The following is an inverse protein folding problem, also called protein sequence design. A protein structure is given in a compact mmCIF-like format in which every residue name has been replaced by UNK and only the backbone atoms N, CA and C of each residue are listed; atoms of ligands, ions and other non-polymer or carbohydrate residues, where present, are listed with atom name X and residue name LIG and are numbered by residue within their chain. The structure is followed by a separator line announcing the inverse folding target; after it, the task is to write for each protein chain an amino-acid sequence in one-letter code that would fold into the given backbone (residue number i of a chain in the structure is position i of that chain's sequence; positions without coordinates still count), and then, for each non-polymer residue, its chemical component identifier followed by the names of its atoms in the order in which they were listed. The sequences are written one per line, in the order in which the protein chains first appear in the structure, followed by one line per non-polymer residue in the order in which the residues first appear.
data_IF_708503088695
#
_entry.id   IF_708503088695
#
_cell.length_a   1.000
_cell.length_b   1.000
_cell.length_c   1.000
_cell.angle_alpha   90.00
_cell.angle_beta   90.00
_cell.angle_gamma   90.00
#
_symmetry.space_group_name_H-M   'P 1'
#
loop_
_entity.id
_entity.type
_entity.pdbx_description
1 polymer ?
#
# COMPACT_ATOMS: atom_id res chain seq x y z
N UNK A 1 0.57 73.27 41.21
CA UNK A 1 1.51 73.25 41.93
C UNK A 1 1.66 71.30 42.56
N UNK A 2 2.50 70.83 42.66
CA UNK A 2 2.36 69.72 42.88
C UNK A 2 1.79 68.24 42.77
N UNK A 3 1.90 67.13 42.36
CA UNK A 3 3.31 66.65 42.07
C UNK A 3 2.91 64.76 41.82
N UNK A 4 3.71 63.93 41.56
CA UNK A 4 4.38 62.61 41.54
C UNK A 4 3.77 61.25 41.33
N UNK A 5 3.45 60.59 40.29
CA UNK A 5 4.82 59.67 40.15
C UNK A 5 3.78 58.49 40.28
N UNK A 6 4.77 57.38 39.50
CA UNK A 6 4.95 55.41 40.13
C UNK A 6 3.59 54.74 39.97
N UNK A 7 3.33 54.47 38.59
CA UNK A 7 4.04 53.06 38.54
C UNK A 7 2.72 52.37 39.08
N UNK A 8 2.28 51.46 38.31
CA UNK A 8 2.29 49.60 38.23
C UNK A 8 1.33 48.61 37.43
N UNK A 9 1.79 48.49 35.90
CA UNK A 9 1.35 47.03 35.37
C UNK A 9 0.32 46.88 35.11
N UNK A 10 0.10 47.59 34.11
CA UNK A 10 -1.08 46.57 33.24
C UNK A 10 -0.92 45.40 33.09
N UNK A 11 -1.03 44.52 33.77
CA UNK A 11 -0.63 42.94 33.53
C UNK A 11 -1.50 42.81 31.91
N UNK A 12 -1.19 42.92 31.25
CA UNK A 12 -1.52 42.62 29.85
C UNK A 12 -1.47 41.32 29.71
N UNK A 13 -2.13 40.15 30.45
CA UNK A 13 -1.76 38.86 29.85
C UNK A 13 -2.14 38.29 28.97
N UNK A 14 -0.96 38.31 27.88
CA UNK A 14 -0.90 37.87 27.29
C UNK A 14 -1.50 36.46 26.83
N UNK A 15 -2.15 35.76 26.90
CA UNK A 15 -1.89 34.64 26.95
C UNK A 15 -2.06 34.00 25.34
N UNK A 16 -0.50 33.78 25.55
CA UNK A 16 0.14 33.85 24.02
C UNK A 16 -0.11 32.43 23.92
N UNK A 17 -1.20 31.93 23.61
CA UNK A 17 -1.47 30.45 22.94
C UNK A 17 -0.63 29.76 21.64
N UNK A 18 -0.03 29.12 22.75
CA UNK A 18 1.27 28.19 22.04
C UNK A 18 0.86 27.32 21.13
N UNK A 19 0.24 27.68 19.40
CA UNK A 19 -0.34 26.62 18.94
C UNK A 19 0.66 25.36 18.70
N UNK A 20 0.87 24.25 19.39
CA UNK A 20 1.00 23.43 19.71
C UNK A 20 0.95 22.13 18.21
N UNK A 21 2.07 22.37 17.28
CA UNK A 21 1.69 21.66 16.08
C UNK A 21 1.90 20.40 15.90
N UNK A 22 0.55 19.47 15.83
CA UNK A 22 -0.29 18.12 16.10
C UNK A 22 0.57 17.44 15.21
N UNK A 23 1.84 16.73 15.35
CA UNK A 23 2.89 15.89 14.69
C UNK A 23 1.87 14.85 13.87
N UNK A 24 1.02 15.33 12.79
CA UNK A 24 0.67 14.09 12.32
C UNK A 24 1.50 12.67 11.44
N UNK A 25 1.18 11.91 12.17
CA UNK A 25 2.70 10.46 11.89
C UNK A 25 1.77 9.88 10.34
N UNK A 26 2.14 9.73 9.54
CA UNK A 26 1.82 8.11 9.12
C UNK A 26 1.95 6.45 8.99
N UNK A 27 0.82 6.32 8.55
CA UNK A 27 1.06 4.92 9.34
C UNK A 27 0.76 3.96 8.21
N UNK A 28 1.74 2.66 9.16
CA UNK A 28 2.41 1.99 7.75
C UNK A 28 1.47 0.77 8.53
N UNK A 29 0.95 -0.46 7.71
CA UNK A 29 0.26 -1.56 7.46
C UNK A 29 0.94 -2.75 6.89
N UNK A 30 1.37 -3.82 7.46
CA UNK A 30 2.07 -5.03 6.81
C UNK A 30 1.43 -5.69 6.72
N UNK A 31 1.37 -6.14 5.31
CA UNK A 31 0.77 -7.52 4.90
C UNK A 31 1.34 -8.86 4.94
N UNK A 32 0.91 -10.15 5.22
CA UNK A 32 1.70 -11.13 4.91
C UNK A 32 1.72 -11.33 3.23
N UNK A 33 1.06 -10.96 2.81
CA UNK A 33 1.41 -11.33 1.38
C UNK A 33 1.17 -10.74 0.36
N UNK A 34 0.93 -9.26 0.56
CA UNK A 34 0.77 -7.95 -0.61
C UNK A 34 1.92 -7.02 0.08
N UNK A 35 2.91 -7.10 0.36
CA UNK A 35 3.86 -6.25 0.72
C UNK A 35 3.28 -5.20 1.90
N UNK A 36 4.09 -3.78 1.36
CA UNK A 36 3.44 -2.99 2.53
C UNK A 36 2.85 -1.94 2.07
N UNK A 37 1.61 -1.26 2.99
CA UNK A 37 0.77 0.14 2.75
C UNK A 37 1.13 1.38 3.85
N UNK A 38 1.31 2.04 2.95
CA UNK A 38 1.34 3.56 3.77
C UNK A 38 0.52 4.33 3.08
N UNK A 39 -0.41 4.30 4.82
CA UNK A 39 -1.82 5.70 4.71
C UNK A 39 -0.90 6.67 4.62
N UNK A 40 -1.12 8.23 3.72
CA UNK A 40 -0.35 9.24 3.69
C UNK A 40 -1.14 10.38 4.59
N UNK A 41 -1.46 11.08 5.81
CA UNK A 41 -1.83 11.98 6.45
C UNK A 41 -2.25 13.42 5.53
N UNK A 42 -1.12 14.05 5.30
CA UNK A 42 -0.76 14.77 4.24
C UNK A 42 -1.39 14.73 3.21
N UNK A 43 -1.18 13.60 2.37
CA UNK A 43 -2.29 13.51 1.25
C UNK A 43 -3.68 13.45 1.58
N UNK A 44 -3.97 13.08 2.56
CA UNK A 44 -5.52 12.75 2.88
C UNK A 44 -6.23 14.23 2.68
N UNK A 45 -5.57 14.77 3.86
CA UNK A 45 -6.13 15.89 4.36
C UNK A 45 -5.89 17.26 3.50
N UNK A 46 -5.07 16.80 2.35
CA UNK A 46 -4.72 18.53 1.63
C UNK A 46 -6.34 17.88 0.00
N UNK A 47 -7.07 16.29 0.02
CA UNK A 47 -7.91 16.57 -0.52
C UNK A 47 -9.73 17.28 -0.58
N UNK A 48 -9.92 17.93 -1.71
CA UNK A 48 -10.78 18.97 -1.48
C UNK A 48 -11.94 18.39 -0.33
N UNK A 49 -12.49 17.03 -0.26
CA UNK A 49 -13.82 16.34 0.45
C UNK A 49 -13.49 16.26 1.91
N UNK A 50 -11.74 16.84 2.16
CA UNK A 50 -11.68 15.75 3.59
C UNK A 50 -10.47 16.60 4.17
N UNK A 51 -10.68 18.15 3.52
CA UNK A 51 -9.17 19.01 3.61
C UNK A 51 -9.69 19.49 5.53
N UNK A 52 -8.29 19.38 6.03
CA UNK A 52 -7.70 19.60 7.52
C UNK A 52 -9.39 18.78 8.34
N UNK A 53 -10.15 17.79 7.54
CA UNK A 53 -10.82 17.41 8.76
C UNK A 53 -11.00 16.17 9.27
N UNK A 54 -10.44 15.94 10.54
CA UNK A 54 -10.35 15.05 11.23
C UNK A 54 -11.33 13.96 11.17
N UNK A 55 -12.72 14.93 11.52
CA UNK A 55 -13.54 13.85 11.73
C UNK A 55 -14.35 13.13 10.98
N UNK A 56 -13.68 13.22 9.92
CA UNK A 56 -14.38 12.52 8.25
C UNK A 56 -13.90 10.87 8.64
N UNK A 57 -12.62 10.77 9.11
CA UNK A 57 -12.04 9.68 9.80
C UNK A 57 -12.47 9.09 10.69
N UNK A 58 -12.30 10.06 12.06
CA UNK A 58 -11.82 9.60 13.29
C UNK A 58 -12.92 10.27 14.19
N UNK A 59 -13.75 9.21 15.28
CA UNK A 59 -13.54 7.90 15.46
C UNK A 59 -14.06 7.33 14.55
N UNK A 60 -15.30 7.56 13.61
CA UNK A 60 -16.21 6.90 13.43
C UNK A 60 -15.64 5.66 12.27
N UNK A 61 -14.81 5.85 11.41
CA UNK A 61 -14.00 4.71 10.13
C UNK A 61 -12.56 4.26 11.26
N UNK A 62 -12.09 5.18 11.51
CA UNK A 62 -10.80 4.59 12.37
C UNK A 62 -10.64 5.12 14.00
N UNK A 63 -10.78 3.81 15.23
CA UNK A 63 -10.65 4.33 16.37
C UNK A 63 -8.90 4.30 16.43
N UNK A 64 -8.83 6.18 17.30
CA UNK A 64 -7.61 6.31 17.71
C UNK A 64 -6.81 5.61 18.84
N UNK A 65 -7.23 5.43 19.49
CA UNK A 65 -7.17 4.25 20.99
C UNK A 65 -6.80 2.76 20.40
N UNK A 66 -7.53 2.38 19.52
CA UNK A 66 -7.69 0.96 18.99
C UNK A 66 -7.35 0.95 17.54
N UNK A 67 -6.18 0.03 17.10
CA UNK A 67 -6.07 -0.19 15.99
C UNK A 67 -7.08 -1.20 15.23
N UNK A 68 -7.90 -0.90 14.06
CA UNK A 68 -8.67 -1.50 13.39
C UNK A 68 -7.87 -2.47 12.50
N UNK A 69 -8.22 -3.59 12.48
CA UNK A 69 -7.62 -4.62 11.14
C UNK A 69 -8.98 -5.01 10.44
N UNK A 70 -8.98 -4.40 8.77
CA UNK A 70 -10.04 -4.71 8.24
C UNK A 70 -9.06 -5.80 6.75
N UNK A 71 -10.38 -6.58 6.42
CA UNK A 71 -9.28 -7.31 5.34
C UNK A 71 -9.94 -6.81 3.83
N UNK A 72 -9.67 -7.68 3.11
CA UNK A 72 -9.72 -6.38 1.53
C UNK A 72 -10.90 -7.06 1.57
N UNK A 73 -12.19 -7.94 1.95
CA UNK A 73 -13.20 -8.18 1.46
C UNK A 73 -14.47 -7.42 2.73
N UNK A 74 -13.59 -7.22 3.97
CA UNK A 74 -14.28 -6.07 4.66
C UNK A 74 -14.63 -4.55 4.29
N UNK A 75 -13.03 -4.33 3.29
CA UNK A 75 -13.43 -3.03 3.00
C UNK A 75 -14.00 -2.43 1.39
N UNK A 76 -14.36 -4.16 0.44
CA UNK A 76 -15.13 -3.64 -0.32
C UNK A 76 -16.54 -3.61 0.19
N UNK A 77 -16.89 -4.33 1.01
CA UNK A 77 -18.36 -4.19 1.91
C UNK A 77 -18.39 -2.47 2.60
N UNK A 78 -17.43 -1.64 2.72
CA UNK A 78 -17.50 -0.31 3.01
C UNK A 78 -16.61 0.32 4.15
N UNK A 79 -16.35 -0.93 4.59
CA UNK A 79 -15.16 -0.75 6.42
C UNK A 79 -13.87 -0.04 5.72
N UNK A 80 -13.35 0.67 6.63
CA UNK A 80 -12.35 1.23 6.74
C UNK A 80 -11.61 1.85 5.66
N UNK A 81 -10.53 1.93 4.55
CA UNK A 81 -10.29 1.95 3.99
C UNK A 81 -11.17 2.30 2.38
N UNK A 82 -12.31 1.27 2.31
CA UNK A 82 -13.09 1.03 1.70
C UNK A 82 -14.46 1.76 1.42
N UNK A 83 -14.61 2.62 3.24
CA UNK A 83 -15.99 3.68 3.21
C UNK A 83 -15.48 5.20 2.26
N UNK A 84 -14.56 5.22 1.29
CA UNK A 84 -14.16 5.96 0.87
C UNK A 84 -13.45 5.55 -0.96
N UNK A 85 -12.33 4.69 -0.77
CA UNK A 85 -12.27 3.94 -2.06
C UNK A 85 -13.41 2.93 -2.44
N UNK A 86 -14.12 3.34 -3.18
CA UNK A 86 -15.44 2.53 -3.70
C UNK A 86 -15.85 2.80 -4.99
N UNK A 87 -14.58 3.28 -5.58
CA UNK A 87 -14.74 3.42 -7.08
C UNK A 87 -15.80 4.95 -7.10
N UNK A 88 -16.71 5.82 -6.32
CA UNK A 88 -17.58 7.04 -6.19
C UNK A 88 -16.56 7.91 -5.88
N UNK A 89 -16.27 7.65 -4.37
CA UNK A 89 -15.92 8.73 -3.43
C UNK A 89 -14.21 9.06 -4.30
N UNK A 90 -13.17 7.88 -4.18
CA UNK A 90 -12.29 7.92 -4.50
C UNK A 90 -11.75 6.37 -5.62
N UNK A 91 -11.07 6.18 -5.78
CA UNK A 91 -10.81 5.25 -6.79
C UNK A 91 -10.63 3.90 -5.90
N UNK A 92 -11.33 3.02 -6.55
CA UNK A 92 -11.53 2.00 -5.63
C UNK A 92 -10.37 0.57 -5.35
N UNK A 93 -11.14 -0.35 -4.06
CA UNK A 93 -9.96 -0.63 -3.12
C UNK A 93 -9.32 -2.05 -4.12
N UNK A 94 -9.82 -2.28 -5.16
CA UNK A 94 -9.30 -3.38 -6.59
C UNK A 94 -8.37 -3.07 -7.63
N UNK A 95 -8.13 -1.77 -7.02
CA UNK A 95 -6.85 -1.10 -7.73
C UNK A 95 -5.56 -1.26 -6.83
N UNK A 96 -5.29 -2.49 -6.46
CA UNK A 96 -4.61 -2.94 -5.30
C UNK A 96 -3.17 -2.59 -5.03
N UNK A 97 -2.22 -1.93 -6.65
CA UNK A 97 -1.08 -1.64 -6.49
C UNK A 97 -1.39 -0.20 -6.24
N UNK A 98 -1.85 0.53 -6.12
CA UNK A 98 -1.73 1.89 -5.35
C UNK A 98 -1.84 2.17 -3.90
N UNK A 99 -1.96 1.19 -3.21
CA UNK A 99 -1.77 0.90 -1.71
C UNK A 99 -0.83 -0.09 -1.72
N UNK A 100 -0.74 -1.16 -2.07
CA UNK A 100 -0.24 -2.42 -1.63
C UNK A 100 1.35 -2.50 -3.16
N UNK A 101 2.25 -1.66 -2.56
CA UNK A 101 3.25 -1.14 -3.61
C UNK A 101 4.01 -2.66 -3.71
N UNK A 102 3.58 -3.39 -4.84
CA UNK A 102 4.46 -4.64 -4.94
C UNK A 102 5.58 -3.82 -6.27
N UNK A 103 6.87 -4.58 -5.73
CA UNK A 103 7.67 -4.24 -6.72
C UNK A 103 7.95 -5.44 -7.93
N UNK A 104 8.30 -4.96 -9.02
CA UNK A 104 8.49 -5.78 -10.26
C UNK A 104 9.63 -6.20 -10.06
N UNK A 105 10.09 -7.52 -10.39
CA UNK A 105 11.04 -8.49 -10.46
C UNK A 105 11.48 -8.84 -11.46
N UNK A 106 12.47 -8.28 -11.37
CA UNK A 106 13.75 -8.58 -12.77
C UNK A 106 14.40 -10.10 -12.29
N UNK A 107 14.36 -11.13 -12.89
CA UNK A 107 15.24 -12.29 -12.25
C UNK A 107 16.19 -12.56 -13.61
N UNK A 108 17.86 -12.03 -13.05
CA UNK A 108 18.95 -12.16 -14.30
C UNK A 108 19.22 -13.68 -14.56
N UNK A 109 19.04 -14.26 -15.82
CA UNK A 109 19.60 -15.27 -16.15
C UNK A 109 20.71 -15.27 -17.08
N UNK A 110 22.01 -15.98 -16.72
CA UNK A 110 22.85 -15.36 -17.24
C UNK A 110 23.14 -16.80 -18.00
N UNK A 111 23.16 -16.21 -19.71
CA UNK A 111 23.12 -17.20 -21.38
C UNK A 111 21.75 -16.70 -21.27
N UNK A 112 21.06 -16.18 -20.97
CA UNK A 112 19.15 -16.74 -21.43
C UNK A 112 18.79 -15.42 -21.70
N UNK A 113 19.36 -14.26 -21.34
CA UNK A 113 18.87 -13.02 -21.38
C UNK A 113 17.72 -12.20 -19.68
N UNK A 114 17.62 -11.09 -19.60
CA UNK A 114 16.81 -10.99 -18.18
C UNK A 114 15.59 -11.27 -18.19
N UNK A 115 14.88 -12.00 -16.87
CA UNK A 115 13.33 -12.33 -16.78
C UNK A 115 12.77 -11.35 -16.18
N UNK A 116 11.99 -10.38 -16.80
CA UNK A 116 10.96 -9.25 -16.28
C UNK A 116 9.43 -9.65 -15.83
N UNK A 117 9.11 -10.18 -14.76
CA UNK A 117 8.06 -10.51 -13.65
C UNK A 117 6.92 -9.23 -13.74
N UNK A 118 6.04 -9.19 -14.21
CA UNK A 118 5.35 -7.61 -14.15
C UNK A 118 3.87 -8.62 -12.66
N UNK A 119 3.81 -7.64 -11.57
CA UNK A 119 2.39 -7.79 -10.53
C UNK A 119 1.26 -7.28 -11.40
N UNK A 120 1.39 -6.11 -12.26
CA UNK A 120 0.58 -5.13 -13.31
C UNK A 120 -0.65 -6.58 -13.86
N UNK A 121 0.46 -7.19 -14.56
CA UNK A 121 0.14 -7.82 -15.45
C UNK A 121 -0.71 -9.38 -15.13
N UNK A 122 0.19 -9.68 -13.88
CA UNK A 122 -0.72 -11.19 -13.08
C UNK A 122 -1.77 -10.66 -12.45
N UNK A 123 -1.90 -9.81 -11.81
CA UNK A 123 -3.34 -9.17 -10.93
C UNK A 123 -4.13 -8.95 -11.70
N UNK A 124 -4.37 -8.53 -13.14
CA UNK A 124 -5.24 -8.12 -13.63
C UNK A 124 -6.90 -9.62 -13.67
N UNK A 125 -5.56 -10.47 -13.52
CA UNK A 125 -6.76 -11.84 -12.95
C UNK A 125 -6.63 -12.98 -12.01
N UNK A 126 -5.67 -12.30 -11.17
CA UNK A 126 -5.36 -12.76 -10.19
C UNK A 126 -5.02 -12.23 -8.85
N UNK A 127 -5.43 -12.88 -7.75
CA UNK A 127 -5.42 -12.22 -6.56
C UNK A 127 -4.18 -12.30 -5.71
N UNK A 128 -3.60 -11.64 -5.01
CA UNK A 128 -2.27 -11.97 -4.15
C UNK A 128 -1.79 -13.26 -3.81
N UNK A 129 -2.77 -14.03 -3.43
CA UNK A 129 -2.93 -15.19 -2.31
C UNK A 129 -2.88 -16.07 -3.44
N UNK A 130 -3.14 -16.30 -4.29
CA UNK A 130 -3.07 -17.29 -5.83
C UNK A 130 -1.69 -17.67 -5.91
N UNK A 131 -0.75 -16.73 -5.64
CA UNK A 131 0.68 -16.46 -5.73
C UNK A 131 1.43 -16.80 -4.34
N UNK A 132 0.91 -15.89 -2.85
CA UNK A 132 1.70 -15.60 -2.39
C UNK A 132 0.79 -16.59 -0.90
N UNK A 133 1.50 -17.07 0.14
CA UNK A 133 2.76 -17.31 0.26
C UNK A 133 3.09 -18.97 -0.58
N UNK A 134 2.14 -19.63 -1.45
CA UNK A 134 2.00 -20.36 -1.58
C UNK A 134 2.83 -20.92 -2.75
N UNK A 135 2.97 -20.28 -3.28
CA UNK A 135 4.35 -20.77 -4.99
C UNK A 135 5.63 -19.67 -4.58
N UNK A 136 5.49 -18.31 -4.09
CA UNK A 136 6.15 -17.44 -4.03
C UNK A 136 6.25 -17.13 -2.36
N UNK A 137 7.35 -16.95 -1.96
CA UNK A 137 7.42 -16.09 -0.91
C UNK A 137 6.96 -14.68 -1.09
N UNK A 138 6.99 -13.83 -0.04
CA UNK A 138 6.85 -11.93 -0.14
C UNK A 138 8.14 -11.53 0.02
N UNK A 139 8.80 -12.32 -0.27
CA UNK A 139 10.45 -11.21 0.00
C UNK A 139 11.47 -12.11 -1.79
N UNK A 140 12.49 -11.63 -2.14
CA UNK A 140 12.19 -11.58 -3.52
C UNK A 140 13.42 -13.19 -2.85
N UNK A 141 12.82 -14.62 -3.89
CA UNK A 141 13.52 -15.06 -3.43
C UNK A 141 14.70 -15.28 -4.22
N UNK A 142 15.65 -15.35 -3.33
CA UNK A 142 17.35 -15.73 -3.27
C UNK A 142 18.13 -16.95 -4.56
N UNK A 143 16.66 -18.03 -4.51
CA UNK A 143 17.21 -19.11 -5.47
C UNK A 143 16.22 -18.93 -6.83
N UNK A 144 16.41 -18.43 -7.71
CA UNK A 144 15.41 -19.12 -8.85
C UNK A 144 15.20 -20.14 -9.33
N UNK A 145 13.69 -20.52 -9.59
CA UNK A 145 13.50 -21.81 -9.88
C UNK A 145 13.94 -22.07 -11.45
N UNK A 146 14.71 -23.54 -11.67
CA UNK A 146 14.80 -23.94 -13.05
C UNK A 146 13.80 -24.26 -13.82
N UNK A 147 13.89 -24.16 -15.56
CA UNK A 147 13.57 -24.53 -16.40
C UNK A 147 12.91 -25.81 -15.78
N UNK A 148 13.71 -27.16 -15.52
CA UNK A 148 13.00 -28.24 -15.22
C UNK A 148 12.63 -28.17 -13.83
N UNK A 149 12.20 -27.20 -13.32
CA UNK A 149 11.67 -27.21 -11.67
C UNK A 149 10.33 -26.67 -12.66
N UNK A 150 10.22 -25.85 -13.36
CA UNK A 150 8.99 -25.00 -14.00
C UNK A 150 8.01 -26.06 -14.55
N UNK A 151 8.81 -26.84 -15.27
CA UNK A 151 8.20 -28.42 -16.42
C UNK A 151 7.43 -29.20 -15.06
N UNK A 152 7.69 -29.29 -14.18
CA UNK A 152 7.54 -29.71 -12.83
C UNK A 152 6.40 -29.46 -12.16
N UNK A 153 6.04 -28.08 -12.95
CA UNK A 153 4.89 -27.20 -12.06
C UNK A 153 5.41 -26.30 -10.86
N UNK A 154 6.55 -26.09 -10.61
CA UNK A 154 7.05 -25.19 -10.01
C UNK A 154 7.44 -24.16 -10.01
N UNK A 155 7.16 -23.02 -9.35
CA UNK A 155 7.51 -21.33 -9.93
C UNK A 155 6.47 -20.69 -10.78
N UNK A 156 6.88 -19.89 -12.44
CA UNK A 156 6.01 -20.29 -13.05
C UNK A 156 5.06 -20.84 -13.63
N UNK A 157 6.02 -22.14 -13.64
CA UNK A 157 5.31 -23.60 -14.11
C UNK A 157 3.71 -24.20 -13.26
N UNK A 158 3.94 -23.34 -11.98
CA UNK A 158 2.11 -23.70 -11.58
C UNK A 158 1.07 -23.09 -12.42
N UNK A 159 1.17 -22.30 -12.98
CA UNK A 159 0.16 -21.75 -14.00
C UNK A 159 0.36 -21.94 -15.22
N UNK A 160 2.01 -21.71 -15.85
CA UNK A 160 3.11 -21.87 -17.62
C UNK A 160 3.00 -23.25 -17.56
N UNK A 161 1.78 -24.08 -17.79
CA UNK A 161 1.86 -25.28 -17.98
C UNK A 161 1.29 -26.10 -19.13
N UNK A 162 0.63 -24.89 -20.14
CA UNK A 162 -0.15 -25.16 -21.01
C UNK A 162 -1.85 -25.56 -20.87
N UNK A 163 -2.13 -25.58 -19.85
CA UNK A 163 -3.45 -25.90 -18.90
C UNK A 163 -3.91 -24.26 -18.74
N UNK A 164 -3.76 -23.76 -17.79
CA UNK A 164 -3.87 -22.33 -17.07
C UNK A 164 -3.26 -21.25 -17.88
N UNK A 165 -2.29 -21.28 -18.32
CA UNK A 165 -1.87 -20.56 -19.33
C UNK A 165 -0.65 -20.71 -20.40
N UNK A 166 -0.27 -20.56 -20.81
CA UNK A 166 0.79 -21.00 -22.35
C UNK A 166 2.31 -21.75 -21.19
N UNK A 167 2.61 -22.80 -22.13
CA UNK A 167 3.73 -23.50 -21.51
C UNK A 167 5.07 -23.07 -21.23
N UNK A 168 6.39 -23.44 -20.52
CA UNK A 168 7.34 -22.57 -19.72
C UNK A 168 8.34 -23.30 -21.08
N UNK A 169 7.38 -24.44 -21.68
CA UNK A 169 8.32 -25.12 -22.58
C UNK A 169 8.68 -24.09 -24.18
N UNK A 170 7.82 -23.46 -24.21
CA UNK A 170 7.50 -22.62 -25.18
C UNK A 170 7.38 -20.72 -25.33
N UNK A 171 7.67 -19.84 -26.22
CA UNK A 171 7.18 -18.74 -26.21
C UNK A 171 8.64 -18.23 -25.11
N UNK A 172 9.66 -18.55 -25.09
CA UNK A 172 10.79 -17.94 -24.33
C UNK A 172 10.88 -16.26 -24.67
N UNK A 173 10.78 -16.08 -25.32
CA UNK A 173 10.48 -14.28 -25.66
C UNK A 173 9.41 -13.56 -25.00
N UNK A 174 8.91 -14.25 -24.64
CA UNK A 174 7.51 -13.98 -23.88
C UNK A 174 8.06 -13.35 -22.28
N UNK A 175 8.96 -13.86 -21.84
CA UNK A 175 9.90 -14.18 -20.50
C UNK A 175 11.08 -13.26 -20.37
N UNK A 176 12.15 -14.12 -21.55
CA UNK A 176 13.44 -13.50 -21.66
C UNK A 176 13.69 -12.97 -22.50
N UNK A 177 14.10 -11.23 -22.07
CA UNK A 177 14.42 -10.62 -22.86
C UNK A 177 15.91 -10.79 -23.05
N UNK A 178 16.34 -11.08 -24.14
CA UNK A 178 17.53 -11.31 -24.68
C UNK A 178 18.37 -10.06 -25.08
#
# INVERSE_FOLDING_TARGET
MLSRTILCCLALCCLTATAQAITIKNITYTTKSAGTVVFDHGYHLKQAAINNNCKACHSAIFDMKKRSHSTMAEMEKGKSCGACHDGAKAFHVRECVRCHKAKEVTLVVKGAGNVQFSHKSHTARNSCNDCHTKIFGTNRNKKPATMSDMEQGKSCGACHNGKKAFPVTANCAECHKM
#
